data_IF_484778732864
#
_entry.id   IF_484778732864
#
_cell.length_a   1.000
_cell.length_b   1.000
_cell.length_c   1.000
_cell.angle_alpha   90.00
_cell.angle_beta   90.00
_cell.angle_gamma   90.00
#
_symmetry.space_group_name_H-M   'P 1'
#
loop_
_entity.id
_entity.type
_entity.pdbx_description
1 polymer ?
#
# COMPACT_ATOMS: atom_id res chain seq x y z
N UNK A 1 21.03 1.39 28.09
CA UNK A 1 20.35 1.38 26.23
C UNK A 1 19.09 1.54 26.32
N UNK A 2 18.88 2.91 25.72
CA UNK A 2 17.40 3.17 25.58
C UNK A 2 16.35 2.02 24.10
N UNK A 3 15.84 1.14 24.93
CA UNK A 3 15.00 0.48 23.93
C UNK A 3 13.75 1.25 23.02
N UNK A 4 14.06 1.25 21.88
CA UNK A 4 13.06 2.18 21.69
C UNK A 4 11.72 1.47 21.14
N UNK A 5 10.57 2.39 21.56
CA UNK A 5 9.02 1.80 21.77
C UNK A 5 8.30 2.19 21.12
N UNK A 6 8.58 2.89 20.12
CA UNK A 6 7.55 3.76 19.23
C UNK A 6 8.41 3.92 18.10
N UNK A 7 8.20 3.67 16.60
CA UNK A 7 8.33 3.90 14.92
C UNK A 7 7.58 5.86 15.43
N UNK A 8 8.31 6.66 15.51
CA UNK A 8 7.78 8.14 15.37
C UNK A 8 6.65 8.57 13.85
N UNK A 9 5.93 9.71 13.80
CA UNK A 9 5.50 9.99 13.02
C UNK A 9 6.98 10.51 11.75
N UNK A 10 7.17 11.43 12.25
CA UNK A 10 8.68 11.45 11.45
C UNK A 10 9.28 10.43 10.81
N UNK A 11 9.70 9.17 11.36
CA UNK A 11 10.39 8.38 10.70
C UNK A 11 9.71 7.48 9.81
N UNK A 12 8.04 7.15 10.68
CA UNK A 12 7.09 6.40 9.35
C UNK A 12 7.55 7.22 8.09
N UNK A 13 7.18 8.74 8.40
CA UNK A 13 7.23 9.21 7.26
C UNK A 13 8.02 9.24 6.04
N UNK A 14 9.73 9.61 6.83
CA UNK A 14 11.00 9.01 6.20
C UNK A 14 10.62 7.67 5.52
N UNK A 15 10.44 6.42 6.46
CA UNK A 15 10.19 5.48 5.45
C UNK A 15 9.61 5.69 4.11
N UNK A 16 7.72 6.19 4.34
CA UNK A 16 7.15 6.23 3.02
C UNK A 16 7.75 7.00 1.80
N UNK A 17 8.24 7.97 2.08
CA UNK A 17 9.24 9.23 1.38
C UNK A 17 10.23 8.11 0.52
N UNK A 18 11.07 7.47 1.27
CA UNK A 18 12.30 6.75 0.57
C UNK A 18 11.25 5.23 -0.47
N UNK A 19 10.28 4.61 -0.10
CA UNK A 19 9.74 3.64 -0.69
C UNK A 19 8.81 4.63 -2.04
N UNK A 20 8.65 5.71 -1.53
CA UNK A 20 7.84 6.05 -2.98
C UNK A 20 8.63 6.49 -4.09
N UNK A 21 10.49 7.23 -3.73
CA UNK A 21 10.98 7.49 -4.71
C UNK A 21 11.45 6.58 -5.19
N UNK A 22 11.84 5.43 -4.15
CA UNK A 22 12.63 4.24 -4.48
C UNK A 22 11.57 3.42 -6.11
N UNK A 23 10.29 3.36 -5.85
CA UNK A 23 9.65 2.68 -6.90
C UNK A 23 8.91 4.07 -7.92
N UNK A 24 9.59 4.91 -7.72
CA UNK A 24 9.51 6.31 -8.99
C UNK A 24 7.88 6.85 -8.87
N UNK A 25 7.09 6.87 -7.74
CA UNK A 25 6.32 7.35 -7.70
C UNK A 25 5.98 8.28 -6.39
N UNK A 26 6.96 9.04 -6.51
CA UNK A 26 7.21 10.22 -5.98
C UNK A 26 6.40 11.71 -5.73
N UNK A 27 5.76 11.58 -6.92
CA UNK A 27 4.38 12.34 -7.24
C UNK A 27 3.56 12.52 -6.39
N UNK A 28 3.01 11.16 -5.71
CA UNK A 28 1.66 10.65 -4.98
C UNK A 28 2.09 11.39 -3.85
N UNK A 29 0.86 12.21 -3.38
CA UNK A 29 0.83 12.73 -2.13
C UNK A 29 0.13 12.11 -0.77
N UNK A 30 0.51 12.20 -0.25
CA UNK A 30 0.20 11.47 1.32
C UNK A 30 -0.49 12.71 2.25
N UNK A 31 -1.81 12.04 2.74
CA UNK A 31 -2.40 12.62 3.77
C UNK A 31 -3.08 11.50 4.93
N UNK A 32 -3.29 12.15 6.11
CA UNK A 32 -3.87 11.67 7.03
C UNK A 32 -5.16 11.23 6.98
N UNK A 33 -6.02 10.20 7.37
CA UNK A 33 -7.41 10.48 6.75
C UNK A 33 -8.00 8.84 8.43
N UNK A 34 -8.88 9.24 9.20
CA UNK A 34 -9.61 8.26 10.22
C UNK A 34 -9.78 6.95 8.69
N UNK A 35 -9.21 6.10 9.24
CA UNK A 35 -9.59 4.69 8.99
C UNK A 35 -8.71 3.53 9.51
N UNK A 36 -9.38 2.42 8.98
CA UNK A 36 -9.22 1.22 10.08
C UNK A 36 -7.75 0.69 9.93
N UNK A 37 -7.72 0.94 8.40
CA UNK A 37 -6.05 0.16 8.19
C UNK A 37 -5.11 1.43 7.64
N UNK A 38 -4.12 0.92 7.93
CA UNK A 38 -2.66 1.82 8.04
C UNK A 38 -2.81 2.70 6.96
N UNK A 39 -3.09 2.32 5.38
CA UNK A 39 -3.13 3.47 4.49
C UNK A 39 -3.67 2.75 3.59
N UNK A 40 -4.12 3.68 2.24
CA UNK A 40 -5.21 3.23 1.20
C UNK A 40 -4.75 4.13 0.27
N UNK A 41 -4.42 3.52 -1.08
CA UNK A 41 -4.52 4.90 -2.50
C UNK A 41 -5.62 5.20 -2.82
N UNK A 42 -5.66 6.27 -2.63
CA UNK A 42 -7.14 6.75 -3.58
C UNK A 42 -6.58 6.96 -4.61
N UNK A 43 -7.00 6.35 -5.73
CA UNK A 43 -6.81 6.34 -7.35
C UNK A 43 -7.47 7.57 -7.72
N UNK A 44 -8.65 8.12 -7.32
CA UNK A 44 -9.04 9.06 -8.18
C UNK A 44 -8.40 10.34 -7.77
N UNK A 45 -7.12 10.34 -6.94
CA UNK A 45 -7.32 11.94 -6.38
C UNK A 45 -5.52 11.59 -6.73
N UNK A 46 -5.04 10.60 -6.68
CA UNK A 46 -3.75 10.46 -6.39
C UNK A 46 -2.75 10.45 -5.48
N UNK A 47 -3.46 10.25 -4.33
CA UNK A 47 -2.85 10.28 -3.22
C UNK A 47 -2.90 8.98 -2.11
N UNK A 48 -1.76 8.79 -1.33
CA UNK A 48 -1.55 7.90 -0.33
C UNK A 48 -2.38 8.39 0.73
N UNK A 49 -3.53 7.68 1.48
CA UNK A 49 -4.40 8.06 2.63
C UNK A 49 -3.36 7.11 3.57
N UNK A 50 -3.12 8.09 4.83
CA UNK A 50 -2.59 7.35 6.10
C UNK A 50 -3.76 7.43 6.93
N UNK A 51 -3.81 6.51 7.80
CA UNK A 51 -4.37 6.45 8.83
C UNK A 51 -4.25 6.93 10.16
N UNK A 52 -4.81 8.25 10.39
CA UNK A 52 -4.78 8.99 11.63
C UNK A 52 -4.53 8.19 13.16
N UNK A 53 -4.87 7.31 13.07
CA UNK A 53 -5.08 5.75 13.96
C UNK A 53 -3.77 5.48 14.31
N UNK A 54 -2.53 5.30 13.70
CA UNK A 54 -1.55 5.02 13.46
C UNK A 54 -0.38 5.94 13.03
N UNK A 55 -0.10 7.56 13.59
CA UNK A 55 0.64 8.28 13.41
C UNK A 55 1.65 7.70 13.81
N UNK A 56 2.22 7.08 15.12
CA UNK A 56 2.99 6.52 15.70
C UNK A 56 3.18 4.79 15.67
N UNK A 57 3.88 4.08 15.29
CA UNK A 57 3.37 2.82 15.33
C UNK A 57 4.39 2.11 16.58
N UNK A 58 4.08 0.72 17.27
CA UNK A 58 4.83 -0.29 17.51
C UNK A 58 6.29 -0.68 17.22
N UNK A 59 7.29 -1.23 17.12
CA UNK A 59 8.13 -1.73 16.42
C UNK A 59 7.03 -3.05 16.03
N UNK A 60 6.86 -3.71 16.37
CA UNK A 60 6.33 -5.23 16.31
C UNK A 60 5.06 -4.98 15.17
N UNK A 61 4.46 -3.45 14.77
CA UNK A 61 3.81 -3.49 13.62
C UNK A 61 4.37 -2.89 12.57
N UNK A 62 6.01 -2.63 12.26
CA UNK A 62 6.78 -2.61 11.09
C UNK A 62 6.42 -3.63 9.98
N UNK A 63 6.10 -4.59 10.23
CA UNK A 63 5.84 -5.91 9.27
C UNK A 63 4.95 -5.42 8.40
N UNK A 64 3.87 -5.40 9.30
CA UNK A 64 2.29 -4.90 8.38
C UNK A 64 2.45 -4.11 8.35
N UNK A 65 2.84 -2.36 8.53
CA UNK A 65 2.52 -1.40 7.95
C UNK A 65 3.43 -1.66 6.39
N UNK A 66 4.81 -1.80 6.42
CA UNK A 66 5.43 -1.90 5.39
C UNK A 66 4.77 -2.90 4.25
N UNK A 67 4.24 -3.87 4.37
CA UNK A 67 3.33 -4.91 3.54
C UNK A 67 2.05 -3.86 3.64
N UNK A 68 1.25 -3.23 4.04
CA UNK A 68 0.30 -2.30 3.83
C UNK A 68 0.53 -1.33 2.50
N UNK A 69 1.78 -0.33 3.56
CA UNK A 69 2.49 0.67 2.44
C UNK A 69 3.09 -0.12 0.68
N UNK A 70 3.78 -0.78 0.83
CA UNK A 70 3.88 -1.75 -0.59
C UNK A 70 3.10 -1.94 -1.05
N UNK A 71 2.17 -2.51 -0.70
CA UNK A 71 0.74 -2.60 -1.59
C UNK A 71 0.20 -1.41 -1.87
N UNK A 72 -0.44 -0.65 -1.33
CA UNK A 72 -0.51 0.60 -1.86
C UNK A 72 0.01 0.82 -2.97
N UNK A 73 1.83 1.57 -2.65
CA UNK A 73 2.37 2.18 -3.74
C UNK A 73 2.43 1.23 -5.00
N UNK A 74 2.17 -0.48 -5.12
CA UNK A 74 1.68 -1.02 -6.27
C UNK A 74 0.78 -0.23 -7.03
N UNK A 75 -0.46 -0.22 -6.19
CA UNK A 75 -1.44 0.15 -7.06
C UNK A 75 -1.34 1.96 -7.48
N UNK A 76 -0.49 2.86 -6.82
CA UNK A 76 -0.05 3.85 -7.38
C UNK A 76 0.82 3.94 -8.75
N UNK A 77 1.87 2.28 -8.70
CA UNK A 77 2.97 2.01 -9.88
C UNK A 77 1.95 1.62 -11.13
N UNK A 78 0.56 1.13 -10.72
CA UNK A 78 -0.18 0.75 -11.54
C UNK A 78 -0.91 1.46 -12.51
N UNK A 79 -1.54 2.74 -11.62
CA UNK A 79 -2.20 3.95 -11.48
C UNK A 79 -0.96 4.78 -12.81
N UNK A 80 -0.07 4.92 -12.56
CA UNK A 80 0.95 5.77 -13.07
C UNK A 80 1.54 4.80 -14.45
N UNK A 81 1.42 3.59 -14.40
CA UNK A 81 1.92 2.55 -15.73
C UNK A 81 0.77 3.11 -16.76
N UNK A 82 -0.89 3.00 -16.65
CA UNK A 82 -1.84 2.38 -17.49
C UNK A 82 -2.23 3.96 -17.31
N UNK A 83 -2.33 5.18 -16.49
CA UNK A 83 -3.10 6.08 -16.63
C UNK A 83 -4.07 6.08 -15.69
N UNK A 84 -4.67 6.40 -14.28
CA UNK A 84 -5.42 6.43 -13.09
C UNK A 84 -7.15 6.26 -13.25
N UNK A 85 -7.06 6.72 -15.05
CA UNK A 85 -8.83 6.12 -15.71
C UNK A 85 -8.62 5.19 -15.96
N UNK A 86 -7.74 4.79 -16.76
CA UNK A 86 -7.73 3.01 -17.33
C UNK A 86 -7.67 2.52 -15.89
N UNK A 87 -6.92 2.41 -15.47
CA UNK A 87 -6.20 1.32 -14.54
C UNK A 87 -7.29 0.89 -13.46
N UNK A 88 -8.22 2.75 -13.25
CA UNK A 88 -9.17 2.11 -12.33
C UNK A 88 -10.50 1.47 -13.27
N UNK A 89 -10.79 1.51 -14.61
CA UNK A 89 -11.66 0.90 -15.24
C UNK A 89 -11.20 -0.78 -15.43
N UNK A 90 -9.74 -0.90 -15.96
CA UNK A 90 -9.72 -2.20 -15.58
C UNK A 90 -9.45 -2.79 -14.19
N UNK A 91 -10.04 -2.54 -13.09
CA UNK A 91 -10.02 -2.77 -11.92
C UNK A 91 -11.34 -2.93 -11.64
N UNK A 92 -11.83 -2.01 -11.90
CA UNK A 92 -13.43 -2.33 -12.41
C UNK A 92 -14.66 -3.58 -12.82
N UNK A 93 -13.63 -3.49 -13.93
CA UNK A 93 -13.89 -4.44 -14.92
C UNK A 93 -13.71 -6.03 -14.24
N UNK A 94 -12.59 -5.54 -13.66
CA UNK A 94 -12.26 -7.30 -12.94
C UNK A 94 -12.96 -7.81 -11.51
N UNK A 95 -13.37 -6.45 -11.32
CA UNK A 95 -14.68 -6.50 -9.89
C UNK A 95 -15.84 -7.65 -10.69
N UNK A 96 -16.39 -6.59 -11.55
CA UNK A 96 -17.65 -6.85 -12.47
C UNK A 96 -17.48 -8.86 -12.86
N UNK A 97 -16.41 -9.21 -13.18
CA UNK A 97 -15.96 -10.40 -14.43
C UNK A 97 -16.12 -11.18 -12.80
N UNK A 98 -15.88 -10.78 -11.78
CA UNK A 98 -15.63 -12.10 -10.51
C UNK A 98 -16.91 -12.03 -9.75
N UNK A 99 -17.73 -11.23 -9.70
CA UNK A 99 -18.99 -10.87 -9.18
C UNK A 99 -19.79 -11.49 -10.31
N UNK A 100 -19.72 -11.46 -11.97
CA UNK A 100 -20.58 -12.29 -12.35
C UNK A 100 -20.09 -13.67 -12.53
N UNK A 101 -19.24 -14.33 -12.12
CA UNK A 101 -18.57 -15.83 -11.72
C UNK A 101 -18.16 -15.90 -13.24
N UNK A 102 -17.78 -15.02 -13.71
CA UNK A 102 -16.90 -15.47 -15.13
C UNK A 102 -15.53 -16.04 -14.88
N UNK A 103 -14.91 -16.17 -13.77
CA UNK A 103 -13.68 -16.92 -12.87
C UNK A 103 -14.00 -18.08 -12.42
N UNK A 104 -14.16 -18.99 -13.08
CA UNK A 104 -14.10 -20.16 -11.42
C UNK A 104 -13.35 -20.32 -10.46
N UNK A 105 -13.74 -20.13 -9.27
CA UNK A 105 -12.95 -20.04 -7.93
C UNK A 105 -12.79 -18.70 -7.61
N UNK A 106 -13.23 -17.83 -8.34
CA UNK A 106 -13.13 -16.61 -7.53
C UNK A 106 -14.15 -15.92 -7.01
N UNK A 107 -14.48 -14.90 -6.11
CA UNK A 107 -15.89 -15.34 -5.75
C UNK A 107 -15.69 -13.60 -5.03
N UNK A 108 -15.22 -13.32 -4.40
CA UNK A 108 -14.90 -12.15 -3.46
C UNK A 108 -14.30 -11.28 -4.89
N UNK A 109 -15.10 -10.21 -5.28
CA UNK A 109 -14.59 -9.20 -5.99
C UNK A 109 -13.46 -7.73 -5.53
N UNK A 110 -12.75 -8.01 -4.47
CA UNK A 110 -11.88 -7.20 -3.81
C UNK A 110 -10.57 -8.09 -3.42
N UNK A 111 -11.09 -9.28 -2.63
CA UNK A 111 -9.89 -9.97 -2.13
C UNK A 111 -9.03 -10.99 -3.67
N UNK A 112 -9.91 -11.56 -4.66
CA UNK A 112 -9.82 -12.66 -5.98
C UNK A 112 -9.40 -11.75 -7.00
N UNK A 113 -9.53 -10.12 -6.63
CA UNK A 113 -9.16 -9.23 -7.74
C UNK A 113 -7.06 -9.52 -8.15
N UNK A 114 -7.14 -9.58 -9.48
CA UNK A 114 -5.70 -9.86 -9.76
C UNK A 114 -4.80 -8.53 -9.12
N UNK A 115 -5.45 -7.57 -9.29
CA UNK A 115 -4.43 -6.14 -9.25
C UNK A 115 -4.22 -6.28 -7.57
N UNK A 116 -5.46 -6.64 -6.87
CA UNK A 116 -4.60 -6.72 -5.11
C UNK A 116 -4.55 -8.09 -4.84
N UNK A 117 -4.35 -9.25 -5.68
CA UNK A 117 -3.64 -10.57 -5.48
C UNK A 117 -1.73 -10.05 -6.04
N UNK A 118 -1.79 -9.11 -6.51
CA UNK A 118 -0.65 -8.36 -7.28
C UNK A 118 0.12 -7.36 -6.38
N UNK A 119 -0.53 -6.63 -6.08
CA UNK A 119 -0.15 -5.66 -4.68
C UNK A 119 0.01 -6.45 -3.54
N UNK A 120 -0.99 -7.69 -3.19
CA UNK A 120 0.31 -8.74 -1.93
C UNK A 120 0.70 -8.65 -1.99
N UNK A 121 1.04 -9.80 -3.05
CA UNK A 121 2.23 -10.86 -3.42
C UNK A 121 3.78 -10.08 -3.39
N UNK A 122 3.14 -8.45 -4.17
CA UNK A 122 4.34 -7.36 -3.83
C UNK A 122 5.05 -6.90 -2.55
N UNK A 123 3.89 -6.75 -1.67
CA UNK A 123 3.99 -6.33 -0.33
C UNK A 123 4.75 -7.67 0.63
N UNK A 124 4.60 -8.92 0.10
CA UNK A 124 4.96 -10.05 0.85
C UNK A 124 6.46 -10.07 0.54
N UNK A 125 6.44 -9.82 -0.73
CA UNK A 125 8.31 -10.13 -1.20
C UNK A 125 9.12 -9.30 -0.77
N UNK A 126 8.50 -7.89 -1.19
CA UNK A 126 9.80 -6.84 -1.00
C UNK A 126 9.79 -6.76 0.52
N UNK A 127 8.61 -7.06 1.49
CA UNK A 127 8.96 -6.40 2.94
C UNK A 127 10.46 -6.74 3.58
N UNK A 128 10.68 -8.10 3.55
CA UNK A 128 11.75 -8.33 4.52
C UNK A 128 13.48 -7.41 4.01
N UNK A 129 13.22 -7.09 2.70
CA UNK A 129 14.08 -6.40 2.47
C UNK A 129 14.46 -4.91 2.50
N UNK A 130 12.84 -4.27 3.13
CA UNK A 130 12.52 -2.84 3.18
C UNK A 130 12.69 -2.62 4.94
N UNK A 131 12.09 -3.78 5.44
CA UNK A 131 12.16 -3.80 6.65
C UNK A 131 13.60 -4.28 7.54
N UNK A 132 14.94 -4.71 6.45
CA UNK A 132 15.93 -5.15 7.18
C UNK A 132 16.74 -3.70 6.90
N UNK A 133 16.32 -2.70 5.75
CA UNK A 133 16.67 -1.46 5.55
C UNK A 133 16.84 -0.28 6.95
N UNK A 134 15.21 -0.63 7.00
CA UNK A 134 15.16 0.24 7.79
C UNK A 134 15.19 0.32 9.08
N UNK A 135 15.43 -1.02 9.85
CA UNK A 135 16.05 -1.76 11.16
C UNK A 135 17.56 -1.09 11.29
N UNK A 136 18.51 -0.81 10.02
CA UNK A 136 19.91 -0.76 10.48
C UNK A 136 20.52 0.34 10.71
N UNK A 137 19.81 0.84 12.05
CA UNK A 137 20.44 2.31 12.76
C UNK A 137 21.25 1.83 13.88
#
# INVERSE_FOLDING_TARGET
>A
MLIKELITRTEKEYMIITLLKHYKVEKVKVKYKSMKDYAHYNVDTGTLELSSRYKEIKPRQMKEFLITILHEIRHAMDAKKYGWRKFKQMYEMEMNMISQGHYPGKDDPYKDNKYEIEAESFGLKNMPRWKSHFSKK
#
